data_IF_282381891098
#
_entry.id   IF_282381891098
#
_cell.length_a   1.000
_cell.length_b   1.000
_cell.length_c   1.000
_cell.angle_alpha   90.00
_cell.angle_beta   90.00
_cell.angle_gamma   90.00
#
_symmetry.space_group_name_H-M   'P 1'
#
loop_
_entity.id
_entity.type
_entity.pdbx_description
1 polymer ?
#
# COMPACT_ATOMS: atom_id res chain seq x y z
N UNK A 1 54.02 11.19 22.28
CA UNK A 1 53.79 9.83 23.38
C UNK A 1 52.99 9.06 21.90
N UNK A 2 53.92 8.16 21.16
CA UNK A 2 54.75 7.32 21.24
C UNK A 2 53.54 6.14 21.85
N UNK A 3 53.33 5.06 20.80
CA UNK A 3 54.17 4.13 20.39
C UNK A 3 53.52 3.26 18.97
N UNK A 4 54.40 3.14 17.39
CA UNK A 4 55.28 2.68 17.34
C UNK A 4 55.33 1.58 17.97
N UNK A 5 55.82 0.38 17.21
CA UNK A 5 55.45 -1.04 17.45
C UNK A 5 55.34 -1.59 16.27
N UNK A 6 56.92 -1.85 15.38
CA UNK A 6 56.89 -2.78 14.59
C UNK A 6 57.24 -4.36 15.27
N UNK A 7 56.92 -5.46 14.51
CA UNK A 7 57.73 -6.43 14.21
C UNK A 7 57.05 -7.48 12.74
N UNK A 8 58.27 -8.24 12.51
CA UNK A 8 58.60 -9.55 12.02
C UNK A 8 57.84 -9.87 10.82
N UNK A 9 58.00 -9.30 9.56
CA UNK A 9 59.83 -10.34 8.86
C UNK A 9 59.04 -11.76 9.28
N UNK A 10 58.49 -12.07 8.17
CA UNK A 10 58.41 -13.67 8.20
C UNK A 10 58.06 -14.19 6.51
N UNK A 11 59.28 -13.97 6.12
CA UNK A 11 59.77 -14.65 4.53
C UNK A 11 59.75 -16.36 4.88
N UNK A 12 59.65 -16.44 3.95
CA UNK A 12 59.76 -18.15 2.88
C UNK A 12 58.84 -19.18 3.66
N UNK A 13 58.95 -19.95 2.60
CA UNK A 13 58.06 -21.41 2.66
C UNK A 13 56.65 -21.50 2.75
N UNK A 14 56.29 -21.46 1.61
CA UNK A 14 55.37 -22.73 0.99
C UNK A 14 55.16 -22.27 -0.52
N UNK A 15 56.52 -22.47 -1.18
CA UNK A 15 56.82 -22.85 -2.85
C UNK A 15 56.57 -24.43 -3.62
N UNK A 16 55.18 -24.99 -2.66
CA UNK A 16 54.77 -26.48 -2.89
C UNK A 16 54.04 -26.36 -4.35
N UNK A 17 55.11 -26.14 -5.39
CA UNK A 17 54.50 -27.25 -6.76
C UNK A 17 53.30 -27.44 -6.60
N UNK A 18 52.34 -26.75 -7.10
CA UNK A 18 50.96 -27.60 -7.22
C UNK A 18 51.27 -27.73 -9.05
N UNK A 19 51.70 -28.70 -9.35
CA UNK A 19 51.62 -29.56 -10.53
C UNK A 19 50.16 -29.42 -11.00
N UNK A 20 49.56 -28.50 -12.03
CA UNK A 20 48.44 -28.32 -12.35
C UNK A 20 48.35 -29.56 -12.74
N UNK A 21 47.72 -30.69 -12.50
CA UNK A 21 46.85 -31.71 -13.15
C UNK A 21 46.08 -30.94 -14.80
N UNK A 22 46.59 -31.56 -15.58
CA UNK A 22 45.78 -30.71 -16.44
C UNK A 22 44.21 -31.12 -16.22
N UNK A 23 43.60 -30.40 -15.98
CA UNK A 23 42.30 -29.94 -15.69
C UNK A 23 41.43 -30.47 -17.10
N UNK A 24 40.79 -31.21 -16.65
CA UNK A 24 39.81 -32.11 -17.67
C UNK A 24 38.95 -30.90 -18.92
N UNK A 25 39.44 -30.43 -20.06
CA UNK A 25 38.94 -29.76 -20.73
C UNK A 25 38.34 -30.19 -21.57
N UNK A 26 38.39 -31.72 -21.32
CA UNK A 26 37.58 -32.76 -22.55
C UNK A 26 35.90 -32.82 -22.35
N UNK A 27 35.10 -32.34 -21.14
CA UNK A 27 33.71 -32.39 -21.08
C UNK A 27 33.36 -31.19 -21.59
N UNK A 28 33.78 -29.78 -21.57
CA UNK A 28 34.22 -28.34 -21.86
C UNK A 28 34.17 -28.95 -23.54
N UNK A 29 34.86 -29.35 -23.98
CA UNK A 29 34.82 -29.43 -25.94
C UNK A 29 33.39 -30.32 -26.31
N UNK A 30 33.31 -31.49 -25.66
CA UNK A 30 31.92 -32.12 -25.74
C UNK A 30 30.80 -31.02 -25.72
N UNK A 31 30.82 -30.39 -24.83
CA UNK A 31 29.69 -29.33 -24.66
C UNK A 31 29.42 -28.47 -25.89
N UNK A 32 30.85 -27.66 -25.76
CA UNK A 32 30.66 -26.84 -27.24
C UNK A 32 30.46 -26.86 -28.18
N UNK A 33 30.71 -28.40 -28.80
CA UNK A 33 30.80 -29.14 -29.76
C UNK A 33 29.33 -29.72 -30.00
N UNK A 34 28.22 -30.49 -29.11
CA UNK A 34 27.13 -30.63 -29.14
C UNK A 34 26.25 -29.37 -29.15
N UNK A 35 27.04 -28.15 -28.43
CA UNK A 35 25.89 -26.80 -28.43
C UNK A 35 25.85 -26.50 -30.13
N UNK A 36 26.51 -26.62 -30.61
CA UNK A 36 26.93 -25.69 -32.10
C UNK A 36 26.32 -26.95 -33.30
N UNK A 37 26.42 -28.61 -32.94
CA UNK A 37 25.84 -29.32 -33.53
C UNK A 37 24.41 -29.65 -33.86
N UNK A 38 23.87 -29.30 -32.64
CA UNK A 38 22.94 -29.94 -32.70
C UNK A 38 21.98 -28.96 -33.58
N UNK A 39 21.61 -27.79 -33.19
CA UNK A 39 20.66 -26.60 -33.58
C UNK A 39 21.09 -27.28 -35.26
N UNK A 40 22.50 -27.19 -35.71
CA UNK A 40 22.35 -26.93 -37.27
C UNK A 40 21.89 -28.48 -37.61
N UNK A 41 22.16 -29.82 -37.01
CA UNK A 41 21.45 -30.84 -37.51
C UNK A 41 19.85 -30.58 -37.21
N UNK A 42 19.49 -30.31 -36.46
CA UNK A 42 17.44 -29.96 -36.28
C UNK A 42 17.37 -28.83 -37.63
N UNK A 43 17.85 -27.73 -38.07
CA UNK A 43 18.40 -27.44 -38.81
C UNK A 43 18.03 -27.91 -40.65
N UNK A 44 19.03 -28.74 -40.30
CA UNK A 44 18.83 -29.95 -41.54
C UNK A 44 17.91 -30.72 -42.06
N UNK A 45 17.63 -31.37 -40.48
CA UNK A 45 16.35 -32.31 -40.37
C UNK A 45 15.04 -31.94 -40.76
N UNK A 46 14.31 -31.24 -40.28
CA UNK A 46 12.95 -30.65 -39.48
C UNK A 46 13.01 -29.42 -40.12
N UNK A 47 13.76 -28.49 -40.84
CA UNK A 47 13.38 -26.74 -41.65
C UNK A 47 12.33 -26.50 -40.97
N UNK A 48 12.30 -26.54 -39.47
CA UNK A 48 11.90 -25.33 -38.47
C UNK A 48 12.78 -24.87 -37.96
N UNK A 49 12.82 -23.48 -37.81
CA UNK A 49 13.74 -22.74 -37.50
C UNK A 49 13.75 -22.26 -35.92
N UNK A 50 11.97 -22.59 -35.27
CA UNK A 50 11.62 -22.49 -34.60
C UNK A 50 12.49 -23.49 -33.47
N UNK A 51 12.60 -24.67 -33.60
CA UNK A 51 12.51 -25.69 -33.13
C UNK A 51 14.22 -25.75 -32.81
N UNK A 52 15.10 -24.87 -33.75
CA UNK A 52 16.48 -24.72 -33.52
C UNK A 52 16.88 -24.13 -32.76
N UNK A 53 15.95 -22.98 -32.95
CA UNK A 53 16.12 -21.80 -31.53
C UNK A 53 15.98 -22.05 -30.24
N UNK A 54 15.25 -22.75 -29.81
CA UNK A 54 14.66 -23.60 -28.48
C UNK A 54 15.40 -24.61 -28.27
N UNK A 55 16.26 -25.62 -29.03
CA UNK A 55 17.07 -26.56 -28.62
C UNK A 55 18.74 -25.50 -28.20
N UNK A 56 19.12 -24.55 -29.06
CA UNK A 56 20.53 -23.67 -28.71
C UNK A 56 20.16 -22.87 -27.51
N UNK A 57 18.97 -22.84 -27.38
CA UNK A 57 18.86 -21.86 -25.96
C UNK A 57 19.36 -23.21 -24.72
N UNK A 58 18.51 -24.13 -24.96
CA UNK A 58 18.58 -25.36 -23.92
C UNK A 58 20.39 -25.48 -23.84
N UNK A 59 20.39 -25.95 -25.13
CA UNK A 59 22.11 -26.50 -24.72
C UNK A 59 23.17 -25.58 -24.10
N UNK A 60 22.82 -24.03 -24.39
CA UNK A 60 23.28 -22.91 -23.81
C UNK A 60 22.96 -22.90 -22.55
N UNK A 61 21.77 -23.06 -22.10
CA UNK A 61 21.27 -22.94 -20.72
C UNK A 61 21.97 -24.15 -20.00
N UNK A 62 22.25 -25.70 -20.41
CA UNK A 62 22.76 -26.73 -20.08
C UNK A 62 24.47 -26.51 -19.61
N UNK A 63 25.42 -26.01 -20.74
CA UNK A 63 26.31 -25.45 -20.64
C UNK A 63 26.73 -24.60 -19.95
N UNK A 64 25.93 -23.56 -19.70
CA UNK A 64 25.58 -22.51 -18.28
C UNK A 64 26.06 -23.47 -16.78
N UNK A 65 24.41 -24.41 -16.62
CA UNK A 65 24.44 -24.75 -15.46
C UNK A 65 25.51 -25.91 -14.98
N UNK A 66 26.29 -26.53 -16.27
CA UNK A 66 27.51 -27.59 -15.86
C UNK A 66 28.57 -26.52 -15.33
N UNK A 67 28.67 -25.05 -15.66
CA UNK A 67 29.83 -23.69 -15.27
C UNK A 67 29.41 -23.35 -13.93
N UNK A 68 28.04 -23.81 -13.59
CA UNK A 68 27.48 -23.09 -12.57
C UNK A 68 28.34 -23.22 -11.18
N UNK A 69 29.01 -24.18 -10.94
CA UNK A 69 29.96 -24.68 -9.94
C UNK A 69 31.36 -23.40 -9.79
N UNK A 70 32.24 -23.83 -11.05
CA UNK A 70 33.14 -22.75 -11.18
C UNK A 70 32.40 -21.70 -11.03
N UNK A 71 31.59 -21.19 -11.58
CA UNK A 71 30.82 -19.56 -11.28
C UNK A 71 29.96 -19.09 -9.62
N UNK A 72 30.10 -20.11 -9.08
CA UNK A 72 29.70 -20.24 -7.67
C UNK A 72 30.72 -19.62 -6.78
N UNK A 73 32.03 -20.33 -7.09
CA UNK A 73 33.18 -20.61 -6.00
C UNK A 73 33.73 -19.09 -6.59
N UNK A 74 33.81 -18.27 -7.48
CA UNK A 74 34.59 -17.59 -7.97
C UNK A 74 33.38 -15.79 -7.86
N UNK A 75 32.24 -16.26 -8.03
CA UNK A 75 30.76 -14.88 -7.63
C UNK A 75 30.52 -14.76 -6.30
N UNK A 76 30.73 -16.08 -5.04
CA UNK A 76 29.79 -15.90 -3.95
C UNK A 76 30.14 -14.56 -2.75
N UNK A 77 31.28 -13.78 -3.15
CA UNK A 77 31.70 -12.87 -2.28
C UNK A 77 31.60 -11.12 -3.63
N UNK A 78 31.92 -11.04 -4.65
CA UNK A 78 31.27 -9.63 -5.09
C UNK A 78 30.11 -9.72 -5.43
N UNK A 79 29.78 -10.77 -5.91
CA UNK A 79 27.98 -11.04 -6.75
C UNK A 79 27.37 -11.01 -5.80
N UNK A 80 27.28 -11.64 -4.58
CA UNK A 80 26.45 -11.26 -3.61
C UNK A 80 26.18 -10.11 -2.84
N UNK A 81 27.69 -9.33 -2.30
CA UNK A 81 27.62 -8.04 -2.06
C UNK A 81 26.86 -7.11 -3.12
N UNK A 82 27.24 -6.88 -4.32
CA UNK A 82 26.41 -6.04 -5.35
C UNK A 82 24.73 -6.72 -5.46
N UNK A 83 24.66 -8.05 -5.36
CA UNK A 83 22.87 -8.58 -5.09
C UNK A 83 22.43 -8.02 -3.97
N UNK A 84 22.95 -7.96 -2.81
CA UNK A 84 22.50 -6.97 -1.40
C UNK A 84 22.63 -5.45 -1.57
N UNK A 85 23.18 -4.96 -2.01
CA UNK A 85 23.48 -3.69 -2.79
C UNK A 85 21.95 -2.85 -3.50
N UNK A 86 22.07 -4.16 -4.64
CA UNK A 86 20.71 -3.86 -5.65
C UNK A 86 19.49 -3.99 -4.84
N UNK A 87 19.44 -4.79 -4.10
CA UNK A 87 18.29 -5.60 -3.48
C UNK A 87 18.34 -4.22 -2.31
N UNK A 88 18.71 -3.67 -1.37
CA UNK A 88 18.87 -2.76 -0.70
C UNK A 88 18.66 -1.33 -1.44
N UNK A 89 19.13 -1.03 -2.68
CA UNK A 89 18.80 -0.07 -3.53
C UNK A 89 17.23 -0.13 -3.81
N UNK A 90 16.85 -0.80 -4.45
CA UNK A 90 15.39 -1.56 -4.88
C UNK A 90 14.49 -1.44 -3.67
N UNK A 91 15.04 -1.63 -2.39
CA UNK A 91 13.70 -1.15 -1.24
C UNK A 91 13.75 0.05 -0.84
N UNK A 92 15.06 0.43 -0.92
CA UNK A 92 14.78 2.30 -0.76
C UNK A 92 13.60 2.57 -1.44
N UNK A 93 14.06 2.66 -2.63
CA UNK A 93 13.40 2.96 -3.43
C UNK A 93 11.48 2.53 -3.56
N UNK A 94 11.58 1.65 -3.27
CA UNK A 94 10.06 1.43 -3.13
C UNK A 94 9.90 1.68 -1.46
N UNK A 95 10.75 2.07 -0.80
CA UNK A 95 9.94 2.54 0.65
C UNK A 95 9.84 4.10 0.23
N UNK A 96 10.50 4.90 -0.74
CA UNK A 96 10.18 6.27 -1.41
C UNK A 96 8.80 6.56 -2.15
N UNK A 97 8.70 5.71 -3.21
CA UNK A 97 7.38 5.58 -3.46
C UNK A 97 6.69 5.66 -3.13
N UNK A 98 6.46 4.57 -1.62
CA UNK A 98 5.61 4.56 -0.72
C UNK A 98 5.17 5.49 -0.21
N UNK A 99 5.91 6.31 0.16
CA UNK A 99 5.85 7.36 0.81
C UNK A 99 5.57 8.91 0.25
N UNK A 100 5.78 8.86 -1.39
CA UNK A 100 4.99 9.77 -1.77
C UNK A 100 3.41 8.98 -2.35
N UNK A 101 3.36 7.64 -2.05
CA UNK A 101 2.22 7.27 -2.68
C UNK A 101 1.40 7.71 -1.05
N UNK A 102 1.48 7.49 -0.45
CA UNK A 102 1.03 8.27 1.18
C UNK A 102 0.64 9.47 1.12
N UNK A 103 1.44 10.24 0.97
CA UNK A 103 1.35 11.82 0.90
C UNK A 103 0.25 12.06 -0.30
N UNK A 104 0.50 11.95 -1.36
CA UNK A 104 -0.47 11.87 -2.22
C UNK A 104 -1.79 11.49 -2.40
N UNK A 105 -2.03 10.47 -1.50
CA UNK A 105 -3.12 9.83 -1.31
C UNK A 105 -3.69 10.70 0.09
N UNK A 106 -3.21 10.61 0.59
CA UNK A 106 -3.67 11.58 2.05
C UNK A 106 -4.04 12.97 1.19
N UNK A 107 -3.10 13.82 0.45
CA UNK A 107 -3.93 14.70 0.09
C UNK A 107 -5.16 15.20 -0.83
N UNK A 108 -4.95 13.90 -1.66
CA UNK A 108 -6.44 13.41 -2.82
C UNK A 108 -7.70 13.27 -1.72
N UNK A 109 -7.44 12.22 -0.43
CA UNK A 109 -8.71 12.31 0.36
C UNK A 109 -9.32 13.66 0.90
N UNK A 110 -7.86 14.95 1.62
CA UNK A 110 -8.34 15.80 2.22
C UNK A 110 -9.12 16.68 1.39
N UNK A 111 -8.37 16.33 0.10
CA UNK A 111 -10.09 17.69 -1.31
C UNK A 111 -10.64 17.41 -1.34
N UNK A 112 -10.72 16.00 -1.35
CA UNK A 112 -12.49 15.12 -1.46
C UNK A 112 -13.27 15.26 -0.63
N UNK A 113 -12.87 15.43 0.76
CA UNK A 113 -13.70 16.02 1.96
C UNK A 113 -13.67 16.99 1.51
N UNK A 114 -12.91 17.95 1.82
CA UNK A 114 -13.16 19.33 1.34
C UNK A 114 -14.03 19.76 0.54
N UNK A 115 -13.77 19.51 -0.80
CA UNK A 115 -14.67 19.83 -2.05
C UNK A 115 -15.89 19.88 -2.03
N UNK A 116 -16.73 19.68 -0.70
CA UNK A 116 -18.33 19.84 -0.91
C UNK A 116 -19.01 21.03 -1.42
N UNK A 117 -18.20 22.50 -1.26
CA UNK A 117 -18.52 23.55 -1.57
C UNK A 117 -19.28 24.45 -2.63
N UNK A 118 -18.84 23.80 -3.65
CA UNK A 118 -19.18 24.61 -4.79
C UNK A 118 -19.63 23.21 -5.89
N UNK A 119 -20.82 22.54 -5.85
CA UNK A 119 -21.33 21.65 -6.78
C UNK A 119 -20.51 20.32 -7.14
N UNK A 120 -19.62 20.06 -6.26
CA UNK A 120 -18.67 18.75 -6.65
C UNK A 120 -19.50 17.73 -6.12
N UNK A 121 -18.37 16.23 -6.42
CA UNK A 121 -19.22 14.70 -6.34
C UNK A 121 -20.04 14.78 -5.29
N UNK A 122 -20.84 13.76 -6.15
CA UNK A 122 -21.89 13.33 -4.40
C UNK A 122 -20.85 12.71 -3.93
N UNK A 123 -21.29 12.51 -2.36
CA UNK A 123 -21.14 11.66 -1.33
C UNK A 123 -20.91 10.29 -1.89
N UNK A 124 -21.85 9.28 -2.69
CA UNK A 124 -21.29 8.28 -2.76
C UNK A 124 -20.41 7.89 -3.83
N UNK A 125 -20.15 9.02 -5.12
CA UNK A 125 -18.85 9.27 -5.13
C UNK A 125 -17.44 9.87 -4.79
N UNK A 126 -17.71 10.08 -3.66
CA UNK A 126 -16.56 10.14 -3.01
C UNK A 126 -15.92 8.69 -2.16
N UNK A 127 -16.86 8.60 -1.37
CA UNK A 127 -16.83 7.10 -0.97
C UNK A 127 -16.28 5.92 -1.60
N UNK A 128 -17.02 5.96 -2.97
CA UNK A 128 -16.36 5.15 -4.33
C UNK A 128 -15.23 5.53 -4.58
N UNK A 129 -14.55 6.99 -4.55
CA UNK A 129 -13.28 7.13 -4.64
C UNK A 129 -12.16 6.89 -3.36
N UNK A 130 -12.87 6.68 -2.35
CA UNK A 130 -12.06 6.35 -1.18
C UNK A 130 -11.50 4.98 -1.19
N UNK A 131 -12.40 3.67 -1.02
CA UNK A 131 -12.51 2.37 -1.55
C UNK A 131 -11.12 2.44 -2.73
N UNK A 132 -11.46 3.10 -3.83
CA UNK A 132 -10.73 2.64 -4.85
C UNK A 132 -8.95 2.97 -4.23
N UNK A 133 -8.73 4.12 -3.62
CA UNK A 133 -7.32 4.64 -3.29
C UNK A 133 -6.83 3.94 -2.19
N UNK A 134 -8.19 2.92 -1.38
CA UNK A 134 -7.55 2.47 0.12
C UNK A 134 -6.93 1.18 -0.80
N UNK A 135 -7.78 0.91 -1.75
CA UNK A 135 -7.55 -0.53 -2.25
C UNK A 135 -5.88 -0.66 -2.77
N UNK A 136 -6.22 0.44 -4.15
CA UNK A 136 -4.98 0.51 -4.08
C UNK A 136 -3.45 0.99 -3.58
N UNK A 137 -3.81 1.40 -2.34
CA UNK A 137 -2.67 1.90 -1.41
C UNK A 137 -2.31 0.04 -0.57
N UNK A 138 -3.39 -0.58 -0.41
CA UNK A 138 -3.43 -2.16 -0.22
C UNK A 138 -2.68 -2.93 -0.96
N UNK A 139 -3.06 -2.93 -1.98
CA UNK A 139 -2.02 -3.46 -3.40
C UNK A 139 -0.55 -3.49 -3.34
N UNK A 140 -0.09 -1.89 -3.53
CA UNK A 140 0.64 -1.69 -3.17
C UNK A 140 1.85 -2.04 -1.79
N UNK A 141 0.81 -2.66 -0.99
CA UNK A 141 1.45 -3.48 0.70
C UNK A 141 1.74 -2.55 1.47
N UNK A 142 0.81 -0.95 1.80
CA UNK A 142 0.56 -0.76 3.28
C UNK A 142 0.03 -1.81 4.23
N UNK A 143 0.58 -1.29 5.38
CA UNK A 143 -0.27 -1.87 6.28
C UNK A 143 -1.51 -1.52 6.89
N UNK A 144 -2.20 -2.28 7.70
CA UNK A 144 -3.63 -1.59 8.35
C UNK A 144 -3.30 0.00 8.91
N UNK A 145 -2.18 -0.36 9.65
CA UNK A 145 -1.23 0.76 10.69
C UNK A 145 -1.32 1.87 9.78
N UNK A 146 -0.51 1.23 8.84
CA UNK A 146 -0.38 2.84 7.82
C UNK A 146 -1.33 3.66 7.15
N UNK A 147 -2.59 2.69 6.60
CA UNK A 147 -4.17 2.88 6.02
C UNK A 147 -4.55 3.83 7.09
N UNK A 148 -4.34 3.58 8.37
CA UNK A 148 -5.26 4.36 9.58
C UNK A 148 -4.59 5.86 9.63
N UNK A 149 -3.54 5.94 9.64
CA UNK A 149 -2.60 7.12 9.55
C UNK A 149 -3.18 8.14 8.15
N UNK A 150 -2.56 7.31 6.97
CA UNK A 150 -3.28 8.27 5.48
C UNK A 150 -4.36 8.65 5.73
N UNK A 151 -5.37 7.93 6.25
CA UNK A 151 -6.80 8.26 6.18
C UNK A 151 -7.40 9.14 7.06
N UNK A 152 -6.30 9.49 8.34
CA UNK A 152 -6.93 10.18 9.55
C UNK A 152 -7.88 10.96 9.53
N UNK A 153 -7.28 12.35 8.55
CA UNK A 153 -8.10 13.35 8.34
C UNK A 153 -9.55 13.25 7.05
N UNK A 154 -9.89 11.77 6.55
CA UNK A 154 -10.87 11.38 6.50
C UNK A 154 -11.82 10.73 7.27
N UNK A 155 -10.94 10.19 8.26
CA UNK A 155 -12.07 10.03 9.68
C UNK A 155 -12.83 11.08 10.10
N UNK A 156 -12.21 11.92 10.61
CA UNK A 156 -12.36 13.57 10.89
C UNK A 156 -13.36 14.16 10.17
N UNK A 157 -13.23 13.89 8.58
CA UNK A 157 -13.93 14.79 7.86
C UNK A 157 -15.86 13.86 7.48
N UNK A 158 -15.29 12.31 8.10
CA UNK A 158 -16.57 11.30 8.23
C UNK A 158 -17.31 11.84 9.45
N UNK A 159 -16.72 11.96 10.55
CA UNK A 159 -17.17 12.39 11.71
C UNK A 159 -18.00 13.69 11.38
N UNK A 160 -17.67 14.77 10.52
CA UNK A 160 -18.56 15.72 10.43
C UNK A 160 -19.88 15.49 9.67
N UNK A 161 -19.15 14.70 8.32
CA UNK A 161 -20.91 14.01 7.73
C UNK A 161 -21.81 13.82 8.56
N UNK A 162 -21.35 12.58 9.80
CA UNK A 162 -22.10 11.79 10.74
C UNK A 162 -23.02 12.77 11.63
N UNK A 163 -22.30 13.65 12.13
CA UNK A 163 -22.57 15.13 12.86
C UNK A 163 -23.64 15.76 12.34
N UNK A 164 -23.89 16.08 10.28
CA UNK A 164 -24.42 16.57 10.11
C UNK A 164 -25.44 15.90 9.68
N UNK A 165 -25.54 14.37 10.32
CA UNK A 165 -26.77 13.73 9.53
C UNK A 165 -27.75 13.51 10.83
N UNK A 166 -26.95 13.58 11.92
CA UNK A 166 -27.83 13.01 13.51
C UNK A 166 -28.44 14.61 13.59
N UNK A 167 -27.64 15.88 13.32
CA UNK A 167 -28.55 17.09 13.16
C UNK A 167 -29.55 17.00 12.40
N UNK A 168 -29.76 16.72 11.19
CA UNK A 168 -30.52 16.21 10.16
C UNK A 168 -31.93 15.47 10.65
N UNK A 169 -31.43 14.27 11.87
CA UNK A 169 -32.32 13.52 12.74
C UNK A 169 -33.26 14.53 13.70
N UNK A 170 -32.29 14.97 14.09
CA UNK A 170 -32.98 16.07 15.68
C UNK A 170 -33.98 17.01 14.68
N UNK A 171 -34.08 17.91 13.49
CA UNK A 171 -34.76 18.40 12.50
C UNK A 171 -36.12 17.68 12.27
N UNK A 172 -35.73 16.54 12.73
CA UNK A 172 -37.22 15.25 11.71
C UNK A 172 -36.84 15.03 10.47
N UNK A 173 -35.96 15.38 10.12
CA UNK A 173 -35.07 15.33 8.42
C UNK A 173 -34.09 13.95 8.48
N UNK A 174 -34.75 12.94 8.95
CA UNK A 174 -34.96 11.28 8.71
C UNK A 174 -33.99 10.95 7.40
N UNK A 175 -34.68 11.79 6.63
CA UNK A 175 -33.81 11.27 4.68
C UNK A 175 -33.56 12.65 4.07
N UNK A 176 -32.69 12.35 2.96
CA UNK A 176 -32.76 13.83 2.38
C UNK A 176 -33.72 13.95 1.65
N UNK A 177 -34.73 13.55 1.17
CA UNK A 177 -36.14 14.07 0.94
C UNK A 177 -36.89 14.81 2.05
N UNK A 178 -36.52 14.95 2.79
CA UNK A 178 -37.47 15.87 3.58
C UNK A 178 -36.39 17.09 4.08
N UNK A 179 -35.96 17.62 3.12
CA UNK A 179 -35.53 19.14 3.57
C UNK A 179 -36.57 19.94 3.29
N UNK A 180 -37.56 20.00 2.83
CA UNK A 180 -38.56 20.46 3.03
C UNK A 180 -39.51 20.97 4.17
N UNK A 181 -39.16 19.90 5.49
CA UNK A 181 -39.46 20.09 6.27
C UNK A 181 -38.83 21.01 7.47
N UNK A 182 -39.62 21.66 7.85
CA UNK A 182 -38.74 22.82 8.65
C UNK A 182 -39.48 21.92 10.33
N UNK A 183 -38.22 21.76 10.75
CA UNK A 183 -38.05 21.54 12.17
C UNK A 183 -38.99 22.47 13.00
N UNK A 184 -39.66 22.22 14.26
CA UNK A 184 -39.74 23.09 15.24
C UNK A 184 -39.06 23.87 16.24
N UNK A 185 -39.40 24.79 16.55
CA UNK A 185 -38.68 26.05 17.10
C UNK A 185 -37.73 25.26 18.33
N UNK A 186 -38.12 24.55 18.55
CA UNK A 186 -37.11 23.75 20.00
C UNK A 186 -35.82 22.82 19.01
N UNK A 187 -36.33 22.10 18.06
CA UNK A 187 -35.59 21.03 17.65
C UNK A 187 -34.59 21.79 17.06
N UNK A 188 -34.77 23.24 16.49
CA UNK A 188 -33.67 24.54 15.79
C UNK A 188 -32.93 24.40 16.78
N UNK A 189 -33.58 25.27 18.15
CA UNK A 189 -32.52 25.06 18.91
C UNK A 189 -32.08 24.31 20.05
N UNK A 190 -32.49 22.99 19.74
CA UNK A 190 -31.22 21.80 20.39
C UNK A 190 -30.31 21.91 19.12
N UNK A 191 -30.68 21.78 17.48
CA UNK A 191 -30.21 21.45 16.46
C UNK A 191 -28.60 22.79 16.79
N UNK A 192 -28.54 23.63 16.79
CA UNK A 192 -27.75 24.91 16.86
C UNK A 192 -26.83 24.76 18.09
N UNK A 193 -28.00 24.31 19.31
CA UNK A 193 -26.87 23.72 20.11
C UNK A 193 -26.14 22.54 19.84
N UNK A 194 -26.31 21.84 19.30
CA UNK A 194 -25.69 20.64 18.83
C UNK A 194 -24.51 20.79 17.78
N UNK A 195 -24.69 21.82 16.81
CA UNK A 195 -23.74 22.23 16.37
C UNK A 195 -22.86 23.24 16.86
N UNK A 196 -22.69 24.22 18.04
CA UNK A 196 -21.75 24.30 18.95
C UNK A 196 -20.93 23.11 19.61
N UNK A 197 -21.08 21.95 19.63
CA UNK A 197 -20.50 20.86 20.21
C UNK A 197 -19.25 20.27 18.86
N UNK A 198 -19.54 21.25 17.90
CA UNK A 198 -18.26 20.69 16.84
C UNK A 198 -17.52 21.97 16.50
N UNK A 199 -16.14 21.80 16.78
CA UNK A 199 -15.07 22.21 16.34
C UNK A 199 -14.69 22.45 14.71
N UNK A 200 -15.94 22.97 14.07
CA UNK A 200 -15.40 23.15 13.00
C UNK A 200 -14.02 23.06 11.62
N UNK A 201 -13.23 24.28 12.84
CA UNK A 201 -11.82 24.68 12.65
C UNK A 201 -11.00 23.47 12.55
N UNK A 202 -10.72 22.83 13.57
CA UNK A 202 -10.33 21.71 13.43
C UNK A 202 -10.87 20.61 13.25
N UNK A 203 -11.75 20.23 12.50
CA UNK A 203 -12.90 19.06 12.21
C UNK A 203 -12.64 17.78 13.30
N UNK A 204 -12.94 18.03 15.08
CA UNK A 204 -13.39 17.99 16.09
C UNK A 204 -14.85 17.81 16.23
N UNK A 205 -14.87 16.66 16.30
CA UNK A 205 -16.83 16.12 16.14
C UNK A 205 -17.06 15.52 18.08
N UNK A 206 -17.59 15.34 18.96
CA UNK A 206 -17.88 15.18 19.98
C UNK A 206 -18.38 13.67 19.63
N UNK A 207 -17.95 12.94 20.22
CA UNK A 207 -18.03 11.41 20.62
C UNK A 207 -19.83 10.84 20.77
N UNK A 208 -19.86 9.52 20.21
CA UNK A 208 -20.79 9.02 20.11
C UNK A 208 -21.56 9.16 21.09
N UNK A 209 -20.82 8.89 22.51
CA UNK A 209 -21.45 9.17 24.06
C UNK A 209 -22.24 10.37 24.54
N UNK A 210 -21.12 11.30 23.86
CA UNK A 210 -21.35 12.96 24.11
C UNK A 210 -22.67 13.39 23.23
N UNK A 211 -22.56 13.03 22.67
CA UNK A 211 -23.46 12.76 21.23
C UNK A 211 -25.39 12.50 21.76
N UNK A 212 -25.15 11.31 22.24
CA UNK A 212 -26.39 10.82 23.11
C UNK A 212 -26.88 11.56 24.50
N UNK A 213 -26.17 11.40 25.26
CA UNK A 213 -25.97 12.14 26.44
C UNK A 213 -26.44 14.00 26.20
N UNK A 214 -26.27 14.68 25.30
CA UNK A 214 -26.27 15.52 25.33
C UNK A 214 -28.05 15.75 24.79
N UNK A 215 -28.36 15.11 23.97
CA UNK A 215 -29.52 15.00 23.25
C UNK A 215 -30.44 14.11 24.59
N UNK A 216 -30.03 13.02 25.21
CA UNK A 216 -31.43 13.11 26.44
C UNK A 216 -31.38 13.78 27.39
N UNK A 217 -29.64 14.74 27.22
CA UNK A 217 -30.42 16.11 28.58
C UNK A 217 -31.43 17.06 28.01
N UNK A 218 -31.63 16.66 26.74
CA UNK A 218 -32.84 17.40 26.21
C UNK A 218 -34.42 17.05 25.78
N UNK A 219 -33.98 15.72 26.00
CA UNK A 219 -35.31 15.12 25.91
C UNK A 219 -35.53 14.42 24.47
N UNK A 220 -34.32 14.41 23.50
CA UNK A 220 -34.69 13.88 21.88
C UNK A 220 -34.39 12.67 22.29
N UNK A 221 -35.36 11.54 22.29
CA UNK A 221 -35.25 10.02 22.65
C UNK A 221 -35.81 9.98 20.75
N UNK A 222 -35.33 10.19 20.10
CA UNK A 222 -35.57 9.52 18.41
C UNK A 222 -34.79 8.87 18.11
N UNK A 223 -35.40 7.47 17.61
CA UNK A 223 -34.76 5.97 17.05
C UNK A 223 -34.09 6.49 15.99
N UNK A 224 -34.57 7.33 14.65
CA UNK A 224 -33.51 7.65 13.80
C UNK A 224 -32.29 8.52 14.61
N UNK A 225 -32.19 9.27 15.05
CA UNK A 225 -31.26 9.98 16.09
C UNK A 225 -30.21 9.03 16.39
N UNK A 226 -30.80 8.01 16.97
CA UNK A 226 -29.53 6.73 18.16
C UNK A 226 -29.29 5.99 17.12
N UNK A 227 -30.21 5.53 15.90
CA UNK A 227 -29.15 5.07 14.88
C UNK A 227 -28.24 5.38 14.13
N UNK A 228 -28.26 6.67 14.08
CA UNK A 228 -27.09 7.26 13.39
C UNK A 228 -26.05 7.82 14.13
N UNK A 229 -26.54 7.77 15.35
CA UNK A 229 -25.19 7.68 16.44
C UNK A 229 -24.66 6.41 16.62
N UNK A 230 -25.51 5.28 16.51
CA UNK A 230 -24.47 4.09 16.34
C UNK A 230 -24.13 3.53 15.40
N UNK A 231 -24.47 3.95 14.29
CA UNK A 231 -23.47 3.99 13.03
C UNK A 231 -22.23 4.64 13.01
N UNK A 232 -22.27 5.78 13.71
CA UNK A 232 -21.04 6.98 13.80
C UNK A 232 -19.79 5.79 14.93
N UNK A 233 -20.38 5.54 15.82
CA UNK A 233 -19.37 4.67 16.77
C UNK A 233 -19.18 3.37 16.21
N UNK A 234 -19.89 2.75 15.30
CA UNK A 234 -19.58 1.48 14.39
C UNK A 234 -18.44 1.82 13.66
N UNK A 235 -18.71 2.99 13.04
CA UNK A 235 -17.68 3.46 11.35
C UNK A 235 -16.52 4.11 12.16
N UNK A 236 -16.45 4.61 13.53
CA UNK A 236 -14.87 4.62 14.61
C UNK A 236 -14.18 3.31 15.24
N UNK A 237 -14.68 2.25 15.09
CA UNK A 237 -14.27 0.98 15.38
C UNK A 237 -14.40 0.66 14.91
N UNK A 238 -14.65 0.39 13.26
CA UNK A 238 -14.85 -0.91 12.03
C UNK A 238 -13.84 0.19 10.81
N UNK A 239 -14.01 1.17 10.70
CA UNK A 239 -13.76 2.05 9.57
C UNK A 239 -15.21 1.61 8.39
N UNK A 240 -16.27 1.05 8.54
CA UNK A 240 -17.45 0.22 8.11
C UNK A 240 -18.46 1.47 8.25
N UNK A 241 -18.91 2.14 6.62
CA UNK A 241 -19.84 2.82 6.41
C UNK A 241 -21.23 1.68 6.55
N UNK A 242 -22.09 1.69 7.52
CA UNK A 242 -23.46 1.23 7.66
C UNK A 242 -24.18 2.41 7.11
N UNK A 243 -25.21 1.38 6.26
CA UNK A 243 -26.51 2.25 5.44
C UNK A 243 -25.83 3.69 4.68
N UNK A 244 -25.18 2.78 4.00
CA UNK A 244 -24.21 3.67 2.98
C UNK A 244 -25.14 4.31 1.74
N UNK A 245 -26.23 3.78 1.46
CA UNK A 245 -26.91 4.14 0.79
C UNK A 245 -28.28 5.93 1.26
N UNK A 246 -27.97 5.72 2.25
CA UNK A 246 -28.65 6.88 2.83
C UNK A 246 -28.16 8.48 2.74
N UNK A 247 -26.33 8.04 2.68
CA UNK A 247 -25.03 8.88 2.47
C UNK A 247 -25.98 9.67 0.78
N UNK A 248 -25.81 8.46 -0.27
CA UNK A 248 -26.22 8.79 -1.57
C UNK A 248 -27.44 10.30 -1.89
N UNK A 249 -28.18 10.00 -0.94
CA UNK A 249 -29.48 10.75 -1.09
C UNK A 249 -29.68 12.38 -0.66
N UNK A 250 -28.76 12.61 0.11
CA UNK A 250 -28.08 14.00 0.83
C UNK A 250 -27.50 14.58 -0.47
#
# INVERSE_FOLDING_TARGET
MATEGANHMGNNDIRRSAKGSPRQTWPFWIGAVLTLLAPTAIVLTIGNSRAAWIAAVSCLLFTLLMRAEDLAELSLGPLRAKMREQVREAAATVAELKAVAASTAAANLTTLMSGNFMGGASLQSRLDSFDRIVAALREVGFSEGELREITSEWRKGMGLIYHRAIRGAVLGRANARDHAIPGTPEQRQVADAFQELCAFDRWEVPSPEDMRRFLADRGINDPAVDAWISDYRHYLETDEIRRRDLFSLQ
#
